data_IF_969470266921
#
_entry.id   IF_969470266921
#
_cell.length_a   1.000
_cell.length_b   1.000
_cell.length_c   1.000
_cell.angle_alpha   90.00
_cell.angle_beta   90.00
_cell.angle_gamma   90.00
#
_symmetry.space_group_name_H-M   'P 1'
#
loop_
_entity.id
_entity.type
_entity.pdbx_description
1 polymer ?
#
# COMPACT_ATOMS: atom_id res chain seq x y z
N UNK A 1 -3.11 16.15 -6.65
CA UNK A 1 -2.83 16.88 -5.84
C UNK A 1 -2.60 15.84 -4.15
N UNK A 2 -1.92 15.50 -3.77
CA UNK A 2 -1.38 14.86 -2.59
C UNK A 2 -2.38 15.56 -1.35
N UNK A 3 -3.33 14.61 -0.98
CA UNK A 3 -4.12 15.46 0.17
C UNK A 3 -3.45 15.14 1.45
N UNK A 4 -3.81 16.31 2.30
CA UNK A 4 -2.93 16.31 3.36
C UNK A 4 -3.27 14.94 4.56
N UNK A 5 -4.30 13.86 4.47
CA UNK A 5 -4.63 12.58 4.57
C UNK A 5 -3.96 11.69 4.20
N UNK A 6 -2.91 11.77 3.10
CA UNK A 6 -1.55 10.58 2.86
C UNK A 6 -0.89 10.14 4.04
N UNK A 7 -0.44 11.41 4.56
CA UNK A 7 0.56 11.00 5.75
C UNK A 7 0.21 10.42 6.88
N UNK A 8 -0.75 11.21 7.19
CA UNK A 8 -1.86 9.97 8.25
C UNK A 8 -1.95 8.72 8.04
N UNK A 9 -2.61 7.95 6.66
CA UNK A 9 -2.54 7.10 6.52
C UNK A 9 -1.31 5.75 6.43
N UNK A 10 0.11 6.45 6.04
CA UNK A 10 1.18 6.07 5.87
C UNK A 10 1.89 5.49 6.64
N UNK A 11 1.48 6.42 8.33
CA UNK A 11 1.85 6.40 9.31
C UNK A 11 1.29 5.41 9.94
N UNK A 12 0.22 5.11 9.79
CA UNK A 12 -0.69 3.91 10.52
C UNK A 12 -0.64 2.70 9.95
N UNK A 13 -0.65 2.43 8.35
CA UNK A 13 0.13 1.23 8.06
C UNK A 13 1.50 0.88 8.17
N UNK A 14 2.37 1.83 7.89
CA UNK A 14 3.52 1.28 8.77
C UNK A 14 3.97 0.89 9.90
N UNK A 15 3.37 1.68 11.07
CA UNK A 15 3.30 0.91 12.33
C UNK A 15 2.55 -0.16 12.14
N UNK A 16 1.51 -0.75 11.48
CA UNK A 16 1.08 -1.57 11.52
C UNK A 16 2.27 -3.57 10.54
N UNK A 17 2.64 -2.85 9.58
CA UNK A 17 4.36 -3.58 8.89
C UNK A 17 5.28 -3.63 10.03
N UNK A 18 5.81 -3.07 10.74
CA UNK A 18 6.92 -2.69 11.51
C UNK A 18 6.02 -4.01 12.64
N UNK A 19 4.90 -3.95 12.83
CA UNK A 19 4.58 -5.33 14.06
C UNK A 19 4.38 -6.60 13.44
N UNK A 20 4.13 -6.93 12.10
CA UNK A 20 3.48 -7.77 11.16
C UNK A 20 3.92 -9.13 11.80
N UNK A 21 4.59 -9.52 12.53
CA UNK A 21 5.05 -10.79 12.86
C UNK A 21 4.19 -11.15 14.80
N UNK A 22 3.93 -9.71 15.06
CA UNK A 22 3.97 -9.82 16.08
C UNK A 22 2.53 -9.16 16.67
N UNK A 23 0.98 -9.71 16.44
CA UNK A 23 -0.50 -8.96 16.75
C UNK A 23 -0.73 -8.46 17.81
N UNK A 24 -0.37 -8.74 19.11
CA UNK A 24 -0.63 -8.14 20.19
C UNK A 24 0.41 -6.85 20.30
N UNK A 25 1.49 -6.72 19.91
CA UNK A 25 2.04 -5.03 19.41
C UNK A 25 1.22 -4.31 18.32
N UNK A 26 0.86 -4.96 17.19
CA UNK A 26 0.01 -4.53 16.32
C UNK A 26 -1.16 -4.16 17.16
N UNK A 27 -2.06 -4.82 17.57
CA UNK A 27 -3.21 -3.87 18.10
C UNK A 27 -3.38 -3.36 18.81
N UNK A 28 -2.24 -3.33 19.81
CA UNK A 28 -2.28 -2.54 20.87
C UNK A 28 -1.54 -1.28 20.64
N UNK A 29 -0.89 -1.06 19.18
CA UNK A 29 0.02 0.21 19.02
C UNK A 29 -0.66 0.98 17.70
N UNK A 30 -1.30 0.02 17.53
CA UNK A 30 -2.68 0.87 16.40
C UNK A 30 -3.40 2.05 16.75
N UNK A 31 -3.21 3.05 16.23
CA UNK A 31 -4.77 4.27 15.94
C UNK A 31 -4.84 4.49 14.66
N UNK A 32 -6.65 4.39 14.51
CA UNK A 32 -6.87 4.82 13.27
C UNK A 32 -6.63 5.64 12.97
N UNK A 33 -5.85 6.39 11.68
CA UNK A 33 -5.45 7.80 11.42
C UNK A 33 -7.03 8.64 11.27
N UNK A 34 -7.10 9.62 11.13
CA UNK A 34 -7.73 10.78 11.01
C UNK A 34 -7.71 11.11 9.63
N UNK A 35 -8.71 10.91 8.73
CA UNK A 35 -8.50 11.28 7.38
C UNK A 35 -9.98 11.87 6.91
N UNK A 36 -9.42 13.52 6.09
CA UNK A 36 -11.21 13.46 5.46
C UNK A 36 -11.03 13.18 4.38
N UNK A 37 -10.65 14.11 3.32
CA UNK A 37 -11.05 13.83 1.68
C UNK A 37 -9.98 12.39 1.18
N UNK A 38 -9.88 11.42 1.25
CA UNK A 38 -8.81 10.57 0.98
C UNK A 38 -9.34 9.07 0.29
N UNK A 39 -8.79 9.02 -0.88
CA UNK A 39 -8.68 7.79 -1.72
C UNK A 39 -7.65 6.83 -1.76
N UNK A 40 -7.54 5.75 -1.59
CA UNK A 40 -6.07 5.09 -1.21
C UNK A 40 -5.79 4.51 -2.50
N UNK A 41 -6.39 4.76 -3.50
CA UNK A 41 -5.45 4.35 -4.68
C UNK A 41 -5.35 5.63 -5.49
N UNK A 42 -5.99 6.80 -5.64
CA UNK A 42 -5.69 8.24 -6.31
C UNK A 42 -4.19 8.86 -5.33
N UNK A 43 -3.94 9.15 -3.93
CA UNK A 43 -3.30 10.01 -3.29
C UNK A 43 -2.26 8.82 -2.50
N UNK A 44 -2.28 7.64 -3.00
CA UNK A 44 -0.84 6.80 -2.16
C UNK A 44 -1.07 5.84 -3.41
N UNK A 45 -1.70 4.90 -3.70
CA UNK A 45 -1.59 3.73 -4.90
C UNK A 45 -0.43 4.32 -5.91
N UNK A 46 -1.40 5.30 -6.46
CA UNK A 46 -0.83 6.11 -8.29
C UNK A 46 0.49 6.58 -7.80
N UNK A 47 0.97 7.09 -6.71
CA UNK A 47 1.84 8.10 -6.25
C UNK A 47 3.08 6.93 -6.19
N UNK A 48 3.41 6.10 -6.37
CA UNK A 48 3.92 4.58 -6.32
C UNK A 48 5.01 4.48 -7.22
N UNK A 49 6.37 4.53 -7.25
CA UNK A 49 7.38 4.50 -8.31
C UNK A 49 6.82 3.69 -9.62
N UNK A 50 6.38 4.23 -11.11
CA UNK A 50 5.16 4.17 -11.92
C UNK A 50 6.45 2.36 -12.37
N UNK A 51 7.00 2.28 -12.66
CA UNK A 51 8.25 1.62 -13.24
C UNK A 51 8.80 0.30 -12.19
N UNK A 52 8.71 0.56 -10.98
CA UNK A 52 8.80 -0.18 -9.83
C UNK A 52 7.87 -1.33 -10.12
N UNK A 53 8.18 -3.03 -9.77
CA UNK A 53 7.53 -4.12 -9.93
C UNK A 53 6.33 -3.97 -8.94
N UNK A 54 5.33 -3.84 -8.81
CA UNK A 54 3.80 -3.68 -7.87
C UNK A 54 3.10 -5.43 -7.86
N UNK A 55 3.47 -6.04 -9.25
CA UNK A 55 2.66 -7.25 -8.81
C UNK A 55 3.41 -8.64 -9.55
N UNK A 56 4.06 -9.71 -8.84
CA UNK A 56 4.61 -11.30 -9.53
C UNK A 56 3.39 -12.08 -8.95
N UNK A 57 3.49 -12.54 -10.11
CA UNK A 57 1.96 -13.82 -10.53
C UNK A 57 3.33 -14.88 -10.42
N UNK A 58 3.48 -15.94 -9.70
CA UNK A 58 3.51 -17.25 -10.20
C UNK A 58 2.61 -18.35 -10.29
N UNK A 59 2.67 -18.46 -11.86
CA UNK A 59 1.43 -19.74 -11.98
C UNK A 59 1.76 -21.14 -11.51
N UNK A 60 0.91 -22.37 -11.43
CA UNK A 60 1.17 -23.61 -11.57
C UNK A 60 2.01 -24.42 -12.52
N UNK A 61 1.81 -23.39 -13.84
CA UNK A 61 2.97 -24.41 -14.74
C UNK A 61 3.92 -23.52 -14.66
N UNK A 62 4.60 -22.77 -14.01
CA UNK A 62 6.00 -22.03 -13.72
C UNK A 62 5.93 -20.92 -14.84
N UNK A 63 4.78 -20.18 -15.36
CA UNK A 63 4.59 -19.14 -15.68
C UNK A 63 4.27 -18.01 -15.00
N UNK A 64 4.95 -16.75 -15.38
CA UNK A 64 4.80 -15.51 -14.57
C UNK A 64 4.44 -14.31 -15.20
N UNK A 65 3.46 -13.45 -14.76
CA UNK A 65 3.20 -12.40 -15.05
C UNK A 65 3.60 -11.17 -13.64
N UNK A 66 4.31 -10.29 -14.75
CA UNK A 66 5.12 -9.30 -13.78
C UNK A 66 4.60 -7.85 -14.40
N UNK A 67 3.88 -7.15 -13.17
CA UNK A 67 3.53 -5.63 -13.91
C UNK A 67 3.81 -4.71 -13.03
N UNK A 68 4.45 -3.87 -13.13
CA UNK A 68 4.70 -1.87 -12.45
C UNK A 68 3.77 -1.99 -12.10
N UNK A 69 3.81 -0.66 -11.43
CA UNK A 69 2.30 -0.21 -10.58
C UNK A 69 1.85 0.82 -11.29
N UNK A 70 2.60 1.30 -12.24
CA UNK A 70 2.14 1.51 -13.69
C UNK A 70 1.25 1.44 -14.51
N UNK A 71 1.35 -0.29 -14.66
CA UNK A 71 0.07 -1.01 -15.84
C UNK A 71 -0.49 -1.82 -14.61
N UNK A 72 -0.76 -1.30 -13.40
CA UNK A 72 -1.66 -1.47 -12.42
C UNK A 72 -2.45 -0.51 -12.63
N UNK A 73 -2.13 0.89 -12.41
CA UNK A 73 -2.88 2.11 -12.17
C UNK A 73 -3.99 2.39 -13.21
N UNK A 74 -3.49 1.71 -14.73
CA UNK A 74 -3.88 2.14 -16.00
C UNK A 74 -5.18 1.22 -16.22
N UNK A 75 -5.79 -0.06 -15.42
CA UNK A 75 -5.92 -0.98 -16.12
C UNK A 75 -7.48 -0.77 -15.26
#
# INVERSE_FOLDING_TARGET
MTTPSTQPFVSARDALLSSREDFETASGSFTRPELDEFNRALEYFDTLPADRLGLWLVNGDGSEDRRAFGELSRR
#
